data_IF_523765349300
#
_entry.id   IF_523765349300
#
_cell.length_a   1.000
_cell.length_b   1.000
_cell.length_c   1.000
_cell.angle_alpha   90.00
_cell.angle_beta   90.00
_cell.angle_gamma   90.00
#
_symmetry.space_group_name_H-M   'P 1'
#
loop_
_entity.id
_entity.type
_entity.pdbx_description
1 polymer ?
#
# COMPACT_ATOMS: atom_id res chain seq x y z
N UNK A 1 -11.14 -20.72 -8.60
CA UNK A 1 -12.35 -20.32 -7.40
C UNK A 1 -12.30 -19.10 -7.10
N UNK A 2 -11.69 -18.85 -5.88
CA UNK A 2 -10.84 -17.30 -4.60
C UNK A 2 -10.57 -16.05 -6.23
N UNK A 3 -10.04 -16.40 -7.37
CA UNK A 3 -8.99 -15.91 -8.04
C UNK A 3 -10.36 -15.05 -8.87
N UNK A 4 -11.33 -16.34 -9.13
CA UNK A 4 -12.86 -15.64 -10.01
C UNK A 4 -13.61 -15.01 -9.39
N UNK A 5 -13.68 -14.80 -8.43
CA UNK A 5 -14.95 -14.16 -7.56
C UNK A 5 -14.13 -12.65 -7.00
N UNK A 6 -12.84 -12.46 -7.80
CA UNK A 6 -12.18 -11.11 -7.78
C UNK A 6 -11.82 -11.17 -5.96
N UNK A 7 -11.79 -11.87 -5.49
CA UNK A 7 -11.25 -12.35 -4.46
C UNK A 7 -9.53 -12.03 -4.17
N UNK A 8 -8.69 -10.82 -3.48
CA UNK A 8 -7.12 -11.53 -3.08
C UNK A 8 -7.10 -12.49 -2.26
N UNK A 9 -6.00 -12.90 -2.59
CA UNK A 9 -5.41 -14.26 -1.59
C UNK A 9 -4.08 -13.69 -1.02
N UNK A 10 -4.10 -13.51 -0.22
CA UNK A 10 -3.13 -13.04 1.34
C UNK A 10 -2.45 -14.39 1.58
N UNK A 11 -1.36 -15.25 1.54
CA UNK A 11 -0.69 -16.12 2.65
C UNK A 11 0.14 -15.27 3.27
N UNK A 12 -0.09 -15.69 4.46
CA UNK A 12 0.44 -15.31 5.30
C UNK A 12 1.50 -16.33 6.53
N UNK A 13 2.62 -16.39 6.28
CA UNK A 13 3.60 -17.66 6.95
C UNK A 13 3.19 -17.74 8.86
N UNK A 14 3.74 -18.85 9.14
CA UNK A 14 2.87 -19.32 10.48
C UNK A 14 3.51 -18.18 11.60
N UNK A 15 4.37 -17.26 11.30
CA UNK A 15 4.40 -16.52 12.53
C UNK A 15 4.19 -14.79 11.97
N UNK A 16 3.38 -14.85 10.83
CA UNK A 16 3.40 -13.46 10.33
C UNK A 16 4.48 -12.44 9.11
N UNK A 17 5.99 -13.50 9.51
CA UNK A 17 7.06 -12.90 9.08
C UNK A 17 7.67 -12.93 7.79
N UNK A 18 6.43 -14.07 7.02
CA UNK A 18 6.09 -13.50 5.62
C UNK A 18 4.65 -13.44 5.02
N UNK A 19 4.33 -13.17 3.76
CA UNK A 19 3.05 -13.31 3.14
C UNK A 19 3.43 -12.93 1.69
N UNK A 20 2.71 -13.63 1.19
CA UNK A 20 2.47 -13.50 -0.32
C UNK A 20 0.82 -13.25 -0.66
N UNK A 21 1.31 -12.44 -1.60
CA UNK A 21 -0.56 -12.15 -1.78
C UNK A 21 -0.32 -12.46 -3.49
N UNK A 22 -1.54 -13.19 -3.98
CA UNK A 22 -1.81 -12.84 -5.34
C UNK A 22 -3.05 -12.71 -5.40
N UNK A 23 -3.59 -12.25 -6.35
CA UNK A 23 -4.72 -12.08 -6.92
C UNK A 23 -5.13 -11.43 -8.35
N UNK A 24 -6.14 -11.47 -8.61
CA UNK A 24 -6.60 -10.73 -10.32
C UNK A 24 -6.63 -9.15 -9.86
N UNK A 25 -5.96 -8.35 -10.35
CA UNK A 25 -6.40 -6.87 -10.26
C UNK A 25 -8.16 -6.67 -10.73
N UNK A 26 -8.73 -6.07 -9.90
CA UNK A 26 -9.79 -6.06 -9.42
C UNK A 26 -10.01 -4.79 -10.92
N UNK A 27 -9.36 -4.03 -11.08
CA UNK A 27 -9.01 -3.28 -12.08
C UNK A 27 -8.86 -3.93 -13.39
N UNK A 28 -9.47 -3.93 -14.79
CA UNK A 28 -9.20 -4.13 -15.85
C UNK A 28 -8.26 -2.90 -16.52
N UNK A 29 -7.90 -1.96 -16.20
CA UNK A 29 -7.52 -0.64 -16.59
C UNK A 29 -6.06 -0.63 -16.42
N UNK A 30 -4.97 -0.83 -17.35
CA UNK A 30 -3.85 -0.31 -17.10
C UNK A 30 -3.21 1.27 -16.10
N UNK A 31 -4.09 1.70 -16.55
CA UNK A 31 -4.00 3.11 -15.86
C UNK A 31 -3.56 3.77 -14.77
N UNK A 32 -3.46 3.17 -13.58
CA UNK A 32 -3.01 3.05 -12.76
C UNK A 32 -1.36 2.69 -12.47
N UNK A 33 -1.10 1.39 -13.37
CA UNK A 33 0.45 0.84 -13.19
C UNK A 33 1.19 1.60 -14.35
N UNK A 34 0.68 2.14 -15.06
CA UNK A 34 1.19 3.10 -16.26
C UNK A 34 1.58 4.63 -16.02
N UNK A 35 0.69 5.03 -14.78
CA UNK A 35 0.58 6.25 -13.91
C UNK A 35 1.91 5.85 -12.61
N UNK A 36 1.59 4.93 -11.96
CA UNK A 36 2.48 4.52 -11.39
C UNK A 36 4.48 4.36 -11.80
N UNK A 37 4.06 3.70 -13.00
CA UNK A 37 5.46 3.51 -13.80
C UNK A 37 5.94 5.33 -13.98
N UNK A 38 5.34 5.95 -14.86
CA UNK A 38 5.79 7.25 -14.87
C UNK A 38 6.00 8.09 -14.08
N UNK A 39 5.30 8.13 -13.03
CA UNK A 39 5.80 8.86 -11.66
C UNK A 39 7.24 8.34 -11.20
N UNK A 40 7.10 7.28 -11.31
CA UNK A 40 8.43 6.07 -10.43
C UNK A 40 9.57 7.04 -12.08
N UNK A 41 9.29 6.70 -12.77
CA UNK A 41 10.67 6.62 -14.00
C UNK A 41 11.08 8.48 -13.82
N UNK A 42 10.61 8.85 -13.21
CA UNK A 42 11.10 10.31 -13.72
C UNK A 42 11.24 10.72 -12.21
N UNK A 43 12.91 11.05 -11.44
CA UNK A 43 13.38 11.68 -10.51
C UNK A 43 12.64 12.44 -10.03
N UNK A 44 11.46 13.98 -10.58
CA UNK A 44 11.58 14.91 -9.94
C UNK A 44 10.15 14.44 -9.46
N UNK A 45 9.51 13.49 -10.35
CA UNK A 45 8.11 13.10 -10.22
C UNK A 45 8.15 12.18 -8.76
N UNK A 46 8.73 11.43 -8.61
CA UNK A 46 9.48 10.52 -7.52
C UNK A 46 9.06 11.22 -5.98
N UNK A 47 10.15 12.46 -6.40
CA UNK A 47 10.38 13.06 -5.34
C UNK A 47 8.97 13.61 -4.95
N UNK A 48 8.08 14.47 -5.80
CA UNK A 48 7.35 15.01 -6.17
C UNK A 48 5.86 14.24 -5.42
N UNK A 49 6.12 13.03 -5.49
CA UNK A 49 5.20 11.98 -4.88
C UNK A 49 5.52 11.53 -3.20
N UNK A 50 6.73 11.68 -2.95
CA UNK A 50 7.24 11.34 -1.76
C UNK A 50 7.09 12.41 -0.80
N UNK A 51 7.04 13.69 -1.40
CA UNK A 51 6.55 14.76 -0.31
C UNK A 51 4.96 15.02 -0.13
N UNK A 52 4.10 14.35 -1.69
CA UNK A 52 3.12 14.22 -1.06
C UNK A 52 2.70 13.58 -0.24
N UNK A 53 3.42 11.83 -0.23
CA UNK A 53 3.36 10.96 1.34
C UNK A 53 3.52 12.07 2.72
N UNK A 54 4.17 12.51 2.38
CA UNK A 54 5.28 12.86 3.52
C UNK A 54 4.21 13.93 4.39
N UNK A 55 2.92 14.95 3.61
CA UNK A 55 2.24 15.91 3.63
C UNK A 55 0.87 15.50 4.19
N UNK A 56 0.36 13.94 3.78
CA UNK A 56 -0.65 13.37 4.08
C UNK A 56 -0.59 12.38 5.31
N UNK A 57 0.90 12.34 5.20
CA UNK A 57 1.06 11.47 7.34
C UNK A 57 0.71 13.01 8.35
N UNK A 58 1.86 13.55 7.69
CA UNK A 58 1.92 14.93 8.62
C UNK A 58 1.59 16.30 8.22
N UNK A 59 0.66 17.10 8.04
CA UNK A 59 -0.13 17.83 7.51
C UNK A 59 0.13 19.14 8.22
N UNK A 60 0.79 19.08 9.53
CA UNK A 60 1.00 20.21 9.91
C UNK A 60 2.82 20.96 9.43
N UNK A 61 3.05 20.17 8.52
CA UNK A 61 4.44 20.28 8.37
C UNK A 61 4.55 20.81 6.40
N UNK A 62 5.02 21.96 5.79
CA UNK A 62 5.59 21.91 4.66
C UNK A 62 6.62 20.81 3.88
N UNK A 63 6.61 19.47 3.62
CA UNK A 63 7.52 19.29 2.66
C UNK A 63 8.29 20.16 1.50
N UNK A 64 8.04 21.36 1.27
CA UNK A 64 8.19 21.97 -0.13
C UNK A 64 10.01 22.30 0.03
N UNK A 65 10.72 21.62 -0.93
CA UNK A 65 12.22 21.89 -1.02
C UNK A 65 12.93 20.98 -0.31
N UNK A 66 12.32 20.40 0.79
CA UNK A 66 12.99 18.94 1.41
C UNK A 66 13.55 17.95 -0.05
N UNK A 67 14.71 17.65 0.43
CA UNK A 67 15.75 15.89 -0.69
C UNK A 67 14.71 15.23 0.05
N UNK A 68 14.62 13.94 -0.56
CA UNK A 68 14.10 12.83 0.45
C UNK A 68 14.81 12.08 1.32
N UNK A 69 16.48 12.46 1.57
CA UNK A 69 17.15 12.43 2.78
C UNK A 69 16.54 13.18 4.00
N UNK A 70 16.20 14.44 3.61
CA UNK A 70 15.55 15.10 5.09
C UNK A 70 14.50 15.00 5.43
N UNK A 71 13.36 14.40 4.35
CA UNK A 71 12.27 13.83 4.70
C UNK A 71 12.06 12.56 5.47
N UNK A 72 12.86 12.03 5.16
CA UNK A 72 13.52 10.46 5.83
C UNK A 72 13.59 10.73 7.00
N UNK A 73 14.53 11.53 7.40
CA UNK A 73 15.17 12.39 8.79
C UNK A 73 13.82 13.01 9.34
N UNK A 74 13.39 13.55 9.00
CA UNK A 74 11.65 14.43 9.61
C UNK A 74 10.89 13.20 10.20
N UNK A 75 10.25 12.28 9.35
CA UNK A 75 9.76 11.55 9.44
C UNK A 75 10.09 9.77 10.83
N UNK A 76 11.72 9.97 10.54
CA UNK A 76 11.89 9.10 11.49
C UNK A 76 11.63 9.75 13.22
N UNK A 77 11.98 11.05 13.39
CA UNK A 77 12.02 11.94 14.06
C UNK A 77 10.22 11.81 14.83
N UNK A 78 9.38 12.19 13.78
CA UNK A 78 7.81 12.06 13.87
C UNK A 78 7.27 10.78 14.66
N UNK A 79 8.03 9.90 14.10
CA UNK A 79 7.61 7.97 14.09
C UNK A 79 7.92 8.09 15.85
N UNK A 80 9.64 8.42 15.98
CA UNK A 80 9.50 8.45 17.48
C UNK A 80 8.92 9.45 18.53
N UNK A 81 8.40 10.65 18.30
CA UNK A 81 7.72 11.04 18.83
C UNK A 81 6.17 10.80 19.20
N UNK A 82 5.73 10.00 17.82
CA UNK A 82 4.39 9.22 17.89
C UNK A 82 4.68 8.31 18.93
N UNK A 83 5.56 7.51 19.40
CA UNK A 83 5.45 6.23 19.94
C UNK A 83 5.62 7.00 21.49
N UNK A 84 6.52 7.97 21.75
CA UNK A 84 6.46 8.71 22.81
C UNK A 84 5.11 9.47 23.36
N UNK A 85 4.50 9.93 22.30
CA UNK A 85 2.84 10.55 22.89
C UNK A 85 2.49 9.25 23.27
N UNK A 86 1.95 8.00 22.40
CA UNK A 86 1.53 6.88 22.62
C UNK A 86 2.08 6.29 23.86
N UNK A 87 2.75 6.07 24.62
CA UNK A 87 3.61 6.03 25.60
C UNK A 87 2.56 6.66 26.84
N UNK A 88 2.84 8.01 26.83
CA UNK A 88 2.50 8.99 27.75
C UNK A 88 0.96 8.83 28.25
N UNK A 89 0.27 8.45 26.79
CA UNK A 89 -1.18 8.39 26.42
C UNK A 89 -2.03 7.16 27.64
N UNK A 90 -1.53 6.34 26.97
CA UNK A 90 -1.70 4.80 27.51
C UNK A 90 -1.01 4.33 29.11
N UNK A 91 0.03 4.70 29.37
CA UNK A 91 0.57 3.78 30.55
C UNK A 91 1.56 3.15 30.18
N UNK A 92 1.91 2.68 28.88
CA UNK A 92 2.05 1.80 28.96
C UNK A 92 3.88 2.08 28.33
N UNK A 93 5.06 1.34 29.01
CA UNK A 93 6.31 1.73 29.24
C UNK A 93 6.91 1.73 27.91
N UNK A 94 7.48 2.33 27.28
CA UNK A 94 8.18 2.62 25.61
C UNK A 94 9.50 2.37 26.50
N UNK A 95 10.54 1.43 25.54
CA UNK A 95 12.02 1.80 25.69
C UNK A 95 12.63 1.13 24.66
N UNK A 96 11.80 1.85 23.44
CA UNK A 96 12.54 1.42 22.23
C UNK A 96 11.60 0.64 21.53
N UNK A 97 11.99 0.95 20.00
CA UNK A 97 11.08 -0.30 18.72
C UNK A 97 12.57 -1.25 18.99
N UNK A 98 11.91 -2.57 19.68
CA UNK A 98 12.93 -3.71 19.59
C UNK A 98 11.71 -5.20 18.28
N UNK A 99 12.59 -5.45 17.23
CA UNK A 99 12.57 -6.22 16.60
C UNK A 99 13.40 -6.78 16.07
N UNK A 100 13.37 -8.33 15.98
CA UNK A 100 14.38 -9.48 15.76
C UNK A 100 13.47 -10.28 14.41
N UNK A 101 14.06 -10.08 13.35
CA UNK A 101 12.98 -11.01 12.43
C UNK A 101 13.48 -12.71 12.59
N UNK A 102 12.33 -13.00 12.66
CA UNK A 102 11.75 -14.39 13.28
C UNK A 102 11.96 -15.05 15.05
N UNK A 103 11.74 -13.80 15.65
CA UNK A 103 11.34 -13.94 17.41
C UNK A 103 10.52 -12.77 17.63
N UNK A 104 9.13 -13.00 17.01
CA UNK A 104 8.02 -12.59 17.63
C UNK A 104 7.59 -12.70 19.43
N UNK A 105 8.21 -13.70 19.74
CA UNK A 105 8.01 -13.91 21.39
C UNK A 105 9.05 -13.06 21.78
N UNK A 106 10.25 -12.79 21.67
CA UNK A 106 11.19 -12.27 22.14
C UNK A 106 10.66 -11.35 22.39
N UNK A 107 9.83 -10.20 22.37
CA UNK A 107 10.06 -8.93 22.38
C UNK A 107 8.45 -8.55 23.52
N UNK A 108 8.44 -7.63 24.46
CA UNK A 108 7.64 -7.38 25.02
C UNK A 108 6.43 -6.66 24.30
N UNK A 109 5.34 -6.89 25.37
CA UNK A 109 3.33 -6.85 24.56
C UNK A 109 3.21 -5.91 23.73
N UNK A 110 4.15 -4.71 23.95
CA UNK A 110 3.86 -3.54 22.70
C UNK A 110 4.62 -3.43 21.56
N UNK A 111 5.94 -4.30 21.95
CA UNK A 111 6.86 -4.19 20.39
C UNK A 111 5.93 -5.53 19.98
N UNK A 112 5.37 -6.43 20.19
CA UNK A 112 4.45 -7.82 19.60
C UNK A 112 3.38 -7.11 19.20
N UNK A 113 2.76 -5.99 19.35
CA UNK A 113 1.75 -5.44 19.05
C UNK A 113 1.68 -4.87 17.81
N UNK A 114 2.68 -3.62 18.35
CA UNK A 114 3.26 -2.98 17.22
C UNK A 114 3.82 -3.71 15.87
N UNK A 115 4.26 -4.86 16.09
CA UNK A 115 4.95 -5.78 14.94
C UNK A 115 3.50 -6.71 14.00
N UNK A 116 2.61 -6.59 15.24
CA UNK A 116 1.26 -7.76 14.30
C UNK A 116 0.79 -6.38 13.71
N UNK A 117 0.30 -5.45 14.12
CA UNK A 117 -0.02 -4.31 13.70
C UNK A 117 0.08 -3.66 12.05
N UNK A 118 1.63 -3.91 12.30
CA UNK A 118 1.97 -3.47 11.12
C UNK A 118 2.72 -4.62 10.20
N UNK A 119 2.25 -5.73 10.36
CA UNK A 119 2.08 -6.67 9.13
C UNK A 119 1.12 -7.00 8.68
N UNK A 120 -0.28 -6.50 9.77
CA UNK A 120 -1.22 -6.60 9.16
C UNK A 120 -1.91 -5.43 7.79
N UNK A 121 -0.84 -4.25 8.54
CA UNK A 121 -1.15 -3.33 7.43
C UNK A 121 -0.87 -3.36 6.03
N UNK A 122 0.79 -4.28 6.10
CA UNK A 122 1.28 -4.45 5.11
C UNK A 122 0.53 -5.36 4.24
N UNK A 123 -0.02 -6.60 4.75
CA UNK A 123 -0.96 -7.24 3.76
C UNK A 123 -2.76 -6.95 3.41
N UNK A 124 -2.44 -5.79 3.76
CA UNK A 124 -4.00 -4.87 3.55
C UNK A 124 -3.66 -3.83 2.23
N UNK A 125 -2.40 -2.94 2.41
CA UNK A 125 -1.75 -2.28 1.66
C UNK A 125 -1.41 -3.25 0.57
N UNK A 126 -0.79 -4.36 0.45
CA UNK A 126 -0.44 -5.28 -0.73
C UNK A 126 -1.84 -5.34 -1.27
N UNK A 127 -2.99 -5.89 -0.49
CA UNK A 127 -4.22 -6.57 -0.87
C UNK A 127 -4.29 -5.56 -1.87
N UNK A 128 -5.05 -4.27 -1.65
CA UNK A 128 -5.10 -2.54 -2.81
C UNK A 128 -4.26 -2.42 -3.47
N UNK A 129 -2.87 -2.33 -2.99
CA UNK A 129 -2.05 -2.17 -4.23
C UNK A 129 -2.33 -3.12 -5.43
N UNK A 130 -2.56 -4.54 -5.35
CA UNK A 130 -2.45 -5.24 -6.52
C UNK A 130 -3.35 -5.46 -7.34
N UNK A 131 -4.69 -5.39 -5.86
CA UNK A 131 -6.09 -4.97 -6.89
C UNK A 131 -6.41 -4.04 -7.57
N UNK A 132 -5.55 -3.02 -7.53
CA UNK A 132 -5.87 -1.65 -8.28
C UNK A 132 -4.33 -1.87 -9.40
N UNK A 133 -3.78 -3.18 -9.58
CA UNK A 133 -3.03 -3.03 -10.69
C UNK A 133 -1.62 -2.72 -10.49
N UNK A 134 -1.08 -1.60 -9.60
CA UNK A 134 -0.12 -1.37 -8.70
C UNK A 134 1.18 -2.00 -8.95
N UNK A 135 2.34 -1.96 -9.16
CA UNK A 135 3.39 -2.91 -9.13
C UNK A 135 3.75 -2.47 -7.60
N UNK A 136 3.62 -4.07 -6.53
CA UNK A 136 4.23 -3.17 -5.32
C UNK A 136 5.84 -2.87 -4.97
N UNK A 137 6.68 -3.32 -5.86
CA UNK A 137 7.72 -2.86 -5.84
C UNK A 137 8.74 -1.55 -6.11
N UNK A 138 7.12 -0.79 -6.91
CA UNK A 138 7.88 0.81 -7.52
C UNK A 138 7.40 1.88 -6.58
N UNK A 139 7.99 1.64 -5.49
CA UNK A 139 7.68 2.43 -4.51
C UNK A 139 8.88 4.15 -4.72
N UNK A 140 8.42 4.82 -3.49
CA UNK A 140 9.05 6.47 -4.16
C UNK A 140 9.79 6.52 -2.77
N UNK A 141 9.30 6.30 -2.19
CA UNK A 141 10.63 6.07 -0.36
C UNK A 141 11.11 5.38 -0.04
N UNK A 142 10.46 4.19 0.07
CA UNK A 142 11.50 2.86 0.17
C UNK A 142 11.93 2.49 -1.16
N UNK A 143 12.96 2.08 -1.80
CA UNK A 143 13.07 1.55 -3.11
C UNK A 143 14.47 -0.11 -2.67
N UNK A 144 14.37 -0.69 -3.58
CA UNK A 144 14.98 -1.72 -3.72
C UNK A 144 14.75 -2.97 -3.44
N UNK A 145 13.14 -2.95 -3.16
CA UNK A 145 12.38 -4.04 -1.96
C UNK A 145 11.32 -4.71 -2.92
N UNK A 146 10.86 -6.04 -2.70
CA UNK A 146 9.86 -6.20 -3.73
C UNK A 146 8.54 -5.37 -3.04
N UNK A 147 8.81 -5.09 -2.18
CA UNK A 147 7.15 -4.50 -1.17
C UNK A 147 7.52 -3.21 -1.19
N UNK A 148 8.18 -2.21 -1.99
CA UNK A 148 8.75 -0.69 -1.94
C UNK A 148 7.16 0.04 -1.41
N UNK A 149 6.53 -0.38 -2.47
CA UNK A 149 5.35 0.76 -2.79
C UNK A 149 3.98 -0.05 -1.70
N UNK A 150 4.39 -1.08 -1.47
CA UNK A 150 3.53 -1.53 -0.36
C UNK A 150 3.82 -1.12 1.04
N UNK A 151 4.98 -1.04 1.52
CA UNK A 151 5.21 -0.11 2.65
C UNK A 151 5.11 1.24 2.69
N UNK A 152 5.57 2.23 1.44
CA UNK A 152 4.76 3.34 1.03
C UNK A 152 3.22 3.71 1.52
N UNK A 153 2.67 2.72 1.22
CA UNK A 153 0.92 2.70 1.15
C UNK A 153 1.08 2.70 2.63
N UNK A 154 1.03 1.26 3.23
CA UNK A 154 1.61 1.39 5.06
C UNK A 154 1.63 2.19 5.77
N UNK A 155 2.68 2.57 5.31
CA UNK A 155 3.52 3.76 6.60
C UNK A 155 2.33 5.17 6.73
N UNK A 156 1.55 5.38 5.40
CA UNK A 156 0.41 6.29 5.80
C UNK A 156 -0.15 6.59 6.33
N UNK A 157 -0.50 5.26 7.14
CA UNK A 157 -1.43 5.18 8.02
C UNK A 157 -1.12 4.95 9.52
N UNK A 158 0.10 4.13 9.57
CA UNK A 158 1.16 4.11 11.00
C UNK A 158 0.88 4.78 11.84
N UNK A 159 1.49 6.12 11.85
CA UNK A 159 1.39 7.03 12.79
C UNK A 159 -0.47 7.08 13.16
N UNK A 160 -1.54 7.13 12.61
CA UNK A 160 -2.39 7.53 12.72
C UNK A 160 -3.78 6.60 13.30
N UNK A 161 -3.25 4.67 12.68
CA UNK A 161 -3.85 3.57 13.09
C UNK A 161 -3.00 3.04 13.70
N UNK A 162 -1.88 2.35 13.15
CA UNK A 162 -1.04 1.04 13.65
C UNK A 162 -0.64 0.86 15.05
N UNK A 163 -0.14 2.37 15.14
CA UNK A 163 0.96 2.65 16.38
C UNK A 163 0.07 3.06 17.74
N UNK A 164 -1.33 3.82 17.51
CA UNK A 164 -1.92 3.78 18.64
C UNK A 164 -2.94 2.93 19.03
N UNK A 165 -3.71 2.41 17.74
CA UNK A 165 -3.99 0.56 18.49
C UNK A 165 -3.17 -0.63 18.80
N UNK A 166 -2.02 -0.22 18.59
CA UNK A 166 -0.93 -1.03 19.33
C UNK A 166 -0.46 -0.69 20.94
N UNK A 167 -0.54 0.23 20.63
CA UNK A 167 -0.43 0.90 22.58
C UNK A 167 -1.98 1.01 23.24
N UNK A 168 -3.41 0.63 22.29
CA UNK A 168 -4.29 0.51 23.39
C UNK A 168 -4.51 -1.03 23.66
N UNK A 169 -4.27 -1.84 22.56
CA UNK A 169 -4.29 -3.36 22.99
C UNK A 169 -3.03 -3.63 24.15
N UNK A 170 -2.17 -3.49 23.94
CA UNK A 170 -0.89 -3.28 25.21
C UNK A 170 -1.39 -3.18 26.42
N UNK A 171 -2.12 -1.89 26.50
CA UNK A 171 -2.46 -0.90 27.32
C UNK A 171 -3.68 -1.82 28.17
N UNK A 172 -4.50 -2.43 27.85
CA UNK A 172 -5.57 -4.06 28.21
C UNK A 172 -4.78 -5.17 28.07
N UNK A 173 -3.41 -5.27 28.22
CA UNK A 173 -3.03 -6.66 28.58
C UNK A 173 -3.60 -7.14 29.74
N UNK A 174 -3.95 -7.94 30.01
CA UNK A 174 -3.99 -8.86 30.98
C UNK A 174 -3.45 -10.28 31.04
N UNK A 175 -2.48 -10.09 30.80
CA UNK A 175 -1.26 -11.04 30.82
C UNK A 175 -1.92 -12.17 29.90
N UNK A 176 -2.82 -12.26 28.90
CA UNK A 176 -3.08 -13.26 27.43
C UNK A 176 -2.39 -13.34 26.79
N UNK A 177 -1.50 -14.57 26.93
CA UNK A 177 -0.39 -14.84 25.94
C UNK A 177 -0.79 -14.31 24.28
N UNK A 178 -1.53 -14.47 23.62
CA UNK A 178 -2.11 -13.93 22.36
C UNK A 178 -1.94 -12.18 21.92
N UNK A 179 -1.43 -11.41 22.08
CA UNK A 179 -1.18 -10.41 22.08
C UNK A 179 -1.51 -9.39 20.70
N UNK A 180 -0.66 -10.96 19.75
CA UNK A 180 -0.36 -11.32 18.18
C UNK A 180 -2.32 -10.83 17.55
N UNK A 181 -2.94 -12.00 18.29
CA UNK A 181 -4.20 -12.08 17.75
C UNK A 181 -5.00 -11.08 17.97
N UNK A 182 -4.89 -10.85 19.44
CA UNK A 182 -5.76 -9.41 19.77
C UNK A 182 -5.71 -8.27 18.88
N UNK A 183 -4.41 -7.98 18.63
CA UNK A 183 -3.50 -6.37 17.63
C UNK A 183 -4.56 -7.09 16.25
N UNK A 184 -4.59 -7.78 15.88
CA UNK A 184 -5.46 -8.53 14.54
C UNK A 184 -6.67 -8.34 14.46
N UNK A 185 -7.65 -8.72 15.81
CA UNK A 185 -8.43 -8.52 16.12
C UNK A 185 -9.08 -6.98 16.18
N UNK A 186 -8.01 -6.16 16.98
CA UNK A 186 -8.66 -4.81 16.77
C UNK A 186 -8.47 -3.89 15.87
N UNK A 187 -7.37 -4.09 14.88
CA UNK A 187 -7.06 -3.84 14.13
C UNK A 187 -8.43 -4.03 12.42
N UNK A 188 -8.83 -5.03 12.63
CA UNK A 188 -10.06 -5.21 11.80
C UNK A 188 -10.77 -4.64 11.86
N UNK A 189 -11.12 -4.41 12.91
CA UNK A 189 -12.52 -3.23 13.61
C UNK A 189 -12.22 -1.71 13.23
N UNK A 190 -11.09 -1.51 13.42
CA UNK A 190 -10.74 0.26 13.17
C UNK A 190 -10.50 0.04 11.79
N UNK A 191 -9.97 -0.90 10.48
CA UNK A 191 -10.58 -0.85 9.22
C UNK A 191 -12.21 -0.89 9.02
N UNK A 192 -12.64 -1.29 9.33
CA UNK A 192 -14.24 -0.53 9.11
C UNK A 192 -14.28 0.10 9.74
N UNK A 193 -14.39 0.37 10.97
CA UNK A 193 -14.36 1.98 11.08
C UNK A 193 -14.44 2.90 10.75
N UNK A 194 -12.69 3.04 10.35
CA UNK A 194 -12.35 4.35 9.17
C UNK A 194 -12.05 3.81 7.48
N UNK A 195 -13.07 2.73 7.37
CA UNK A 195 -13.09 2.83 5.97
C UNK A 195 -11.98 2.76 5.30
N UNK A 196 -10.71 2.10 6.06
CA UNK A 196 -9.26 2.51 5.57
C UNK A 196 -9.08 1.63 4.29
N UNK A 197 -10.28 0.80 3.72
CA UNK A 197 -9.97 0.25 2.19
C UNK A 197 -9.77 1.26 1.20
N UNK A 198 -11.26 2.21 1.68
CA UNK A 198 -11.62 3.34 0.47
C UNK A 198 -10.43 4.28 0.61
N UNK A 199 -10.20 4.23 1.69
CA UNK A 199 -8.82 5.74 1.71
C UNK A 199 -7.23 5.48 1.14
N UNK A 200 -7.19 3.84 1.72
CA UNK A 200 -5.93 3.54 0.57
C UNK A 200 -6.46 3.50 -0.82
N UNK A 201 -7.65 3.00 -1.35
CA UNK A 201 -7.85 3.30 -3.12
C UNK A 201 -7.52 4.94 -3.36
N UNK A 202 -8.64 5.29 -2.77
CA UNK A 202 -8.43 7.26 -2.55
C UNK A 202 -6.86 7.90 -3.01
N UNK A 203 -6.23 7.29 -1.85
CA UNK A 203 -5.03 7.71 -1.59
C UNK A 203 -3.75 7.40 -2.71
N UNK A 204 -4.15 6.14 -3.52
CA UNK A 204 -2.83 5.89 -4.11
C UNK A 204 -3.34 6.45 -5.14
N UNK A 205 -4.99 6.43 -5.38
CA UNK A 205 -5.19 7.44 -6.82
C UNK A 205 -4.64 9.02 -6.98
N UNK A 206 -4.96 9.18 -5.87
CA UNK A 206 -4.43 11.18 -5.72
C UNK A 206 -3.25 11.06 -5.61
N UNK A 207 -2.37 10.47 -5.07
CA UNK A 207 -0.73 10.45 -5.53
C UNK A 207 -0.64 10.16 -6.89
N UNK A 208 -0.79 9.09 -7.61
CA UNK A 208 -0.33 8.49 -8.63
C UNK A 208 -1.23 9.38 -10.30
N UNK A 209 -2.12 9.88 -9.84
CA UNK A 209 -3.04 10.06 -11.05
C UNK A 209 -2.83 11.64 -11.24
N UNK A 210 -2.95 12.96 -12.27
CA UNK A 210 -3.10 14.04 -11.96
C UNK A 210 -3.85 14.71 -11.64
N UNK A 211 -4.44 15.61 -10.93
CA UNK A 211 -5.65 16.20 -10.15
C UNK A 211 -6.46 16.72 -10.95
N UNK A 212 -7.68 16.33 -11.00
CA UNK A 212 -9.05 16.62 -12.08
C UNK A 212 -8.85 15.35 -12.92
N UNK A 213 -8.04 14.11 -12.48
CA UNK A 213 -8.52 12.76 -13.89
C UNK A 213 -10.32 12.47 -13.22
N UNK A 214 -10.91 11.80 -14.40
CA UNK A 214 -11.88 11.64 -13.99
C UNK A 214 -12.14 10.24 -13.34
N UNK A 215 -12.94 9.97 -12.06
CA UNK A 215 -12.86 8.78 -11.84
C UNK A 215 -13.60 7.85 -12.88
N UNK A 216 -12.83 6.82 -13.34
CA UNK A 216 -13.40 5.73 -14.07
C UNK A 216 -14.09 4.97 -13.50
N UNK A 217 -15.50 4.79 -14.17
CA UNK A 217 -16.39 4.27 -13.29
C UNK A 217 -16.40 2.53 -13.23
N UNK A 218 -16.48 2.13 -12.35
CA UNK A 218 -16.53 0.86 -11.60
C UNK A 218 -16.48 -0.16 -12.76
N UNK A 219 -17.74 0.28 -13.77
CA UNK A 219 -17.85 -0.88 -14.90
C UNK A 219 -17.57 -0.66 -16.29
N UNK A 220 -16.18 -0.16 -16.30
CA UNK A 220 -15.76 -0.32 -17.90
C UNK A 220 -15.51 -1.85 -18.10
N UNK A 221 -16.50 -2.15 -18.88
CA UNK A 221 -16.53 -3.95 -19.63
C UNK A 221 -15.69 -3.61 -20.89
N UNK A 222 -14.19 -3.28 -20.46
CA UNK A 222 -13.38 -3.21 -21.54
C UNK A 222 -12.76 -4.53 -21.73
N UNK A 223 -13.46 -4.83 -21.93
CA UNK A 223 -12.70 -6.68 -22.27
C UNK A 223 -11.92 -6.77 -23.57
N UNK A 224 -11.78 -5.41 -24.71
CA UNK A 224 -10.73 -5.07 -25.68
C UNK A 224 -9.51 -4.99 -25.21
N UNK A 225 -8.23 -5.81 -25.57
CA UNK A 225 -7.30 -5.82 -25.36
C UNK A 225 -6.96 -4.29 -26.31
N UNK A 226 -6.19 -3.37 -25.87
CA UNK A 226 -5.32 -2.48 -26.89
C UNK A 226 -3.69 -2.48 -27.31
N UNK A 227 -4.06 -2.45 -28.65
CA UNK A 227 -2.54 -2.61 -29.26
C UNK A 227 -1.93 -1.21 -29.51
N UNK A 228 -0.50 -0.78 -29.49
CA UNK A 228 -0.30 0.19 -29.42
C UNK A 228 0.46 -0.14 -31.18
N UNK A 229 -0.16 1.04 -32.26
CA UNK A 229 0.83 1.07 -33.47
C UNK A 229 1.97 1.95 -34.00
N UNK A 230 2.59 1.37 -34.64
CA UNK A 230 3.83 2.60 -34.85
C UNK A 230 3.86 4.04 -34.61
N UNK A 231 2.48 4.46 -34.90
CA UNK A 231 2.10 6.13 -34.64
C UNK A 231 1.98 6.26 -32.88
N UNK A 232 1.99 5.60 -32.19
CA UNK A 232 1.98 5.69 -30.92
C UNK A 232 0.63 6.16 -31.03
N UNK A 233 -0.71 5.60 -31.53
CA UNK A 233 -2.28 5.31 -31.28
C UNK A 233 -2.36 3.64 -30.66
N UNK A 234 -3.57 3.69 -29.97
CA UNK A 234 -4.26 2.80 -29.66
C UNK A 234 -5.20 2.39 -30.32
N UNK A 235 -4.81 0.73 -30.72
CA UNK A 235 -5.99 0.25 -32.01
C UNK A 235 -6.54 -1.05 -31.41
N UNK A 236 -7.77 -1.12 -31.10
CA UNK A 236 -8.44 -2.85 -30.46
C UNK A 236 -7.71 -3.76 -31.42
N UNK A 237 -7.44 -4.49 -30.16
CA UNK A 237 -6.87 -6.01 -30.47
C UNK A 237 -7.82 -6.93 -31.13
N UNK A 238 -7.71 -7.99 -32.07
CA UNK A 238 -8.50 -8.97 -32.99
C UNK A 238 -9.17 -8.06 -34.21
N UNK A 239 -9.16 -6.68 -34.41
CA UNK A 239 -9.59 -6.08 -35.74
C UNK A 239 -8.19 -6.05 -36.40
N UNK A 240 -8.34 -6.19 -38.03
CA UNK A 240 -7.55 -6.40 -38.84
C UNK A 240 -7.12 -4.34 -38.75
N UNK A 241 -6.30 -4.26 -39.03
CA UNK A 241 -5.54 -2.88 -39.18
C UNK A 241 -4.79 -2.82 -40.27
N UNK A 242 -4.72 -3.71 -41.11
CA UNK A 242 -4.12 -4.07 -42.45
C UNK A 242 -5.05 -3.16 -43.59
N UNK A 243 -4.76 -2.92 -44.52
CA UNK A 243 -5.53 -2.15 -45.70
C UNK A 243 -6.59 -2.89 -46.11
N UNK A 244 -7.63 -2.79 -46.66
CA UNK A 244 -8.76 -3.95 -47.54
C UNK A 244 -8.39 -4.85 -48.59
N UNK A 245 -6.99 -4.57 -48.93
CA UNK A 245 -6.36 -5.57 -50.09
C UNK A 245 -5.85 -6.72 -50.37
N UNK A 246 -5.06 -7.09 -48.54
CA UNK A 246 -4.23 -7.95 -48.16
C UNK A 246 -4.75 -9.23 -47.57
N UNK A 247 -6.17 -9.71 -47.37
CA UNK A 247 -6.82 -11.01 -46.96
C UNK A 247 -6.81 -11.95 -47.71
N UNK A 248 -5.60 -13.08 -47.85
CA UNK A 248 -5.56 -14.31 -48.19
C UNK A 248 -6.27 -15.08 -46.46
N UNK A 249 -7.39 -15.54 -46.99
CA UNK A 249 -7.94 -16.42 -45.80
C UNK A 249 -6.73 -17.53 -45.43
N UNK A 250 -6.78 -17.16 -44.32
CA UNK A 250 -5.47 -18.22 -43.15
C UNK A 250 -6.98 -19.67 -42.92
N UNK A 251 -7.31 -20.22 -43.68
CA UNK A 251 -8.27 -21.49 -42.58
C UNK A 251 -7.44 -21.92 -41.70
N UNK A 252 -7.89 -22.30 -40.32
CA UNK A 252 -7.28 -23.22 -39.36
C UNK A 252 -7.92 -24.57 -39.45
#
# INVERSE_FOLDING_TARGET
MLAETGAAVCWVGERGVRYYASGRALSRSSVLAEAQARQWANPRNRLAVARAMYRMRFPDEDPAGLTRQELMGREGRRVKDCYRAQAARTGVPWRGRRYTPGDFAGGDSVNQAVTAAAQCMYGIAHAVVTSLGCSPGLGFIHTGHELSFVLDIADLYKTDIGIPLAFDVAADDDGDTDIGGRTRRALRDRIHETSLLDRCVHDIKRLLLPAGTPEEPANNDRDIVMLQSDGNQQVAAGINHDGPDDYKQVSW
#
